data_IF_370537872479
#
_entry.id   IF_370537872479
#
_cell.length_a   1.000
_cell.length_b   1.000
_cell.length_c   1.000
_cell.angle_alpha   90.00
_cell.angle_beta   90.00
_cell.angle_gamma   90.00
#
_symmetry.space_group_name_H-M   'P 1'
#
loop_
_entity.id
_entity.type
_entity.pdbx_description
1 polymer ?
#
# COMPACT_ATOMS: atom_id res chain seq x y z
N UNK A 1 -13.95 -48.31 8.62
CA UNK A 1 -15.10 -47.11 9.06
C UNK A 1 -14.08 -46.02 7.85
N UNK A 2 -14.73 -45.58 6.88
CA UNK A 2 -13.92 -44.31 6.42
C UNK A 2 -14.36 -42.46 6.66
N UNK A 3 -14.00 -42.33 7.32
CA UNK A 3 -14.30 -40.63 8.22
C UNK A 3 -13.92 -39.78 6.44
N UNK A 4 -15.67 -39.55 5.95
CA UNK A 4 -15.99 -38.50 5.12
C UNK A 4 -15.88 -37.02 5.78
N UNK A 5 -14.38 -36.23 6.20
CA UNK A 5 -14.46 -34.88 6.36
C UNK A 5 -14.54 -34.39 4.68
N UNK A 6 -15.72 -33.45 4.59
CA UNK A 6 -16.37 -32.54 3.64
C UNK A 6 -15.84 -31.36 4.49
N UNK A 7 -14.72 -31.08 3.76
CA UNK A 7 -14.41 -29.37 3.65
C UNK A 7 -14.98 -28.57 2.87
N UNK A 8 -16.04 -27.57 3.27
CA UNK A 8 -16.47 -26.88 3.07
C UNK A 8 -15.93 -25.55 2.61
N UNK A 9 -15.55 -25.82 1.04
CA UNK A 9 -14.79 -25.27 0.33
C UNK A 9 -15.91 -24.09 -0.69
N UNK A 10 -14.89 -22.62 0.17
CA UNK A 10 -15.77 -21.93 -0.58
C UNK A 10 -15.07 -21.24 -1.90
N UNK A 11 -16.26 -21.08 -3.05
CA UNK A 11 -15.53 -21.09 -4.28
C UNK A 11 -14.56 -19.89 -4.48
N UNK A 12 -13.91 -19.38 -5.25
CA UNK A 12 -13.28 -18.22 -5.43
C UNK A 12 -14.41 -17.20 -6.29
N UNK A 13 -15.67 -17.72 -6.70
CA UNK A 13 -16.36 -16.84 -6.86
C UNK A 13 -17.14 -15.81 -6.28
N UNK A 14 -16.93 -16.75 -4.89
CA UNK A 14 -17.43 -16.02 -3.33
C UNK A 14 -16.85 -15.40 -3.26
N UNK A 15 -15.52 -15.09 -3.17
CA UNK A 15 -14.86 -14.44 -2.45
C UNK A 15 -14.16 -13.26 -3.82
N UNK A 16 -14.82 -12.99 -4.92
CA UNK A 16 -14.79 -12.00 -5.93
C UNK A 16 -15.96 -11.42 -5.73
N UNK A 17 -17.17 -11.88 -5.28
CA UNK A 17 -18.49 -11.54 -4.73
C UNK A 17 -18.87 -10.60 -3.65
N UNK A 18 -17.45 -10.66 -2.76
CA UNK A 18 -17.30 -10.29 -1.15
C UNK A 18 -16.42 -8.99 -1.67
N UNK A 19 -15.69 -9.10 -2.16
CA UNK A 19 -14.81 -7.92 -3.03
C UNK A 19 -15.26 -6.75 -3.57
N UNK A 20 -16.06 -7.46 -4.45
CA UNK A 20 -17.34 -6.67 -5.14
C UNK A 20 -18.19 -5.83 -4.65
N UNK A 21 -19.46 -6.28 -3.74
CA UNK A 21 -19.82 -5.87 -2.45
C UNK A 21 -19.23 -4.72 -1.34
N UNK A 22 -18.06 -5.08 -0.58
CA UNK A 22 -17.59 -4.35 -0.15
C UNK A 22 -16.90 -3.34 -1.03
N UNK A 23 -16.69 -3.00 -2.15
CA UNK A 23 -15.90 -2.28 -2.72
C UNK A 23 -17.56 -1.22 -3.12
N UNK A 24 -18.09 -1.85 -3.54
CA UNK A 24 -19.51 -0.91 -4.06
C UNK A 24 -20.24 -0.22 -2.71
N UNK A 25 -19.82 -0.75 -1.67
CA UNK A 25 -20.26 -0.18 -0.78
C UNK A 25 -19.74 1.15 -0.03
N UNK A 26 -18.39 1.26 -0.88
CA UNK A 26 -17.23 1.96 -0.23
C UNK A 26 -16.94 3.12 -1.25
N UNK A 27 -17.96 3.36 -2.28
CA UNK A 27 -17.60 4.61 -3.12
C UNK A 27 -18.87 6.07 -2.05
N UNK A 28 -17.92 6.64 -2.03
CA UNK A 28 -18.60 7.91 -1.52
C UNK A 28 -19.37 8.24 -2.54
N UNK A 29 -21.08 8.67 -2.22
CA UNK A 29 -21.71 9.56 -2.96
C UNK A 29 -20.77 10.97 -3.78
N UNK A 30 -20.20 11.32 -4.74
CA UNK A 30 -19.54 12.32 -4.90
C UNK A 30 -20.50 13.37 -5.31
N UNK A 31 -20.93 14.32 -4.54
CA UNK A 31 -21.57 15.31 -4.88
C UNK A 31 -21.23 16.36 -6.16
N UNK A 32 -21.74 17.37 -6.71
CA UNK A 32 -21.26 17.68 -7.81
C UNK A 32 -20.85 18.95 -6.75
N UNK A 33 -19.34 19.02 -6.98
CA UNK A 33 -18.36 20.45 -6.47
C UNK A 33 -19.16 21.56 -6.90
N UNK A 34 -19.41 22.08 -5.79
CA UNK A 34 -19.88 23.89 -5.83
C UNK A 34 -18.42 24.75 -5.79
N UNK A 35 -18.32 25.94 -7.41
CA UNK A 35 -17.02 26.38 -6.82
C UNK A 35 -16.95 26.81 -5.95
N UNK A 36 -16.00 26.99 -5.19
CA UNK A 36 -15.11 28.01 -3.90
C UNK A 36 -14.72 28.95 -4.82
N UNK A 37 -15.30 30.38 -3.88
CA UNK A 37 -14.30 32.03 -3.86
C UNK A 37 -13.20 31.51 -3.85
N UNK A 38 -12.79 32.09 -5.19
CA UNK A 38 -11.07 32.50 -4.79
C UNK A 38 -10.42 33.15 -3.68
N UNK A 39 -10.42 32.34 -2.73
CA UNK A 39 -9.39 32.97 -1.36
C UNK A 39 -9.08 32.34 0.26
N UNK A 40 -10.29 30.96 0.00
CA UNK A 40 -10.72 30.69 1.18
C UNK A 40 -9.87 28.82 1.16
N UNK A 41 -8.98 28.95 1.61
CA UNK A 41 -8.59 27.44 1.95
C UNK A 41 -9.34 26.69 3.13
N UNK A 42 -10.37 26.56 3.09
CA UNK A 42 -11.08 25.65 3.98
C UNK A 42 -10.47 24.41 4.33
N UNK A 43 -10.10 24.03 5.14
CA UNK A 43 -8.87 22.82 5.82
C UNK A 43 -10.39 21.98 5.87
N UNK A 44 -10.21 21.02 4.88
CA UNK A 44 -11.17 19.74 4.67
C UNK A 44 -10.98 18.99 6.06
N UNK A 45 -11.83 18.81 6.67
CA UNK A 45 -11.09 17.83 8.11
C UNK A 45 -11.63 16.45 7.41
N UNK A 46 -10.80 16.15 6.38
CA UNK A 46 -9.92 15.03 6.00
C UNK A 46 -10.50 13.74 7.18
N UNK A 47 -11.47 12.76 6.79
CA UNK A 47 -11.98 11.80 8.06
C UNK A 47 -10.91 10.64 8.50
N UNK A 48 -9.67 11.04 7.06
CA UNK A 48 -8.45 9.72 7.53
C UNK A 48 -7.19 11.04 7.84
N UNK A 49 -6.73 10.50 8.86
CA UNK A 49 -5.07 11.05 9.84
C UNK A 49 -4.12 10.53 8.88
N UNK A 50 -4.05 8.71 8.76
CA UNK A 50 -3.34 8.50 8.38
C UNK A 50 -3.35 7.35 7.01
N UNK A 51 -2.12 7.00 6.14
CA UNK A 51 -2.04 5.36 5.87
C UNK A 51 -1.16 4.59 6.26
N UNK A 52 -1.42 3.68 6.94
CA UNK A 52 -0.26 2.40 7.04
C UNK A 52 -0.29 1.60 6.00
N UNK A 53 0.73 0.59 5.52
CA UNK A 53 0.54 -0.02 4.19
C UNK A 53 1.82 -1.16 4.73
N UNK A 54 0.90 -2.61 4.95
CA UNK A 54 1.67 -3.72 5.03
C UNK A 54 1.36 -5.03 3.52
N UNK A 55 2.56 -5.41 3.20
CA UNK A 55 2.49 -6.35 2.34
C UNK A 55 3.95 -6.66 2.09
N UNK A 56 4.00 -7.24 0.61
CA UNK A 56 4.54 -7.52 -0.35
C UNK A 56 5.59 -6.21 -1.31
N UNK A 57 6.11 -7.05 -2.33
CA UNK A 57 6.24 -5.72 -3.26
C UNK A 57 5.93 -4.80 -4.33
N UNK A 58 4.14 -5.79 -4.25
CA UNK A 58 3.64 -4.67 -5.12
C UNK A 58 2.93 -3.59 -4.47
N UNK A 59 3.57 -3.54 -3.17
CA UNK A 59 3.55 -2.14 -1.98
C UNK A 59 4.46 -1.44 -1.58
N UNK A 60 5.89 -2.22 -2.04
CA UNK A 60 7.14 -1.85 -1.35
C UNK A 60 7.73 -0.21 -1.93
N UNK A 61 7.72 0.38 -1.69
CA UNK A 61 8.60 1.85 -2.25
C UNK A 61 9.65 1.97 -1.98
N UNK A 62 10.36 1.44 -1.35
CA UNK A 62 11.44 0.70 -1.14
C UNK A 62 12.06 0.52 0.16
N UNK A 63 11.74 0.10 1.20
CA UNK A 63 12.21 -0.75 1.74
C UNK A 63 13.69 -1.78 2.24
N UNK A 64 13.15 -2.65 1.04
CA UNK A 64 14.26 -3.48 1.03
C UNK A 64 15.52 -2.85 0.20
N UNK A 65 16.05 -1.76 -0.14
CA UNK A 65 16.84 -0.66 -0.35
C UNK A 65 17.69 -0.92 0.87
N UNK A 66 17.08 -0.64 2.67
CA UNK A 66 17.70 -0.98 3.32
C UNK A 66 18.14 -1.55 4.15
N UNK A 67 17.71 -2.77 3.83
CA UNK A 67 18.15 -4.40 4.10
C UNK A 67 19.20 -5.31 3.29
N UNK A 68 19.78 -6.55 3.99
CA UNK A 68 20.53 -7.24 3.42
C UNK A 68 19.69 -8.16 2.24
N UNK A 69 19.28 -7.53 1.12
CA UNK A 69 18.26 -8.77 0.72
C UNK A 69 18.60 -8.71 -1.44
N UNK A 70 18.38 -9.69 -1.58
CA UNK A 70 18.62 -9.80 -3.41
C UNK A 70 17.25 -9.12 -3.66
N UNK A 71 15.99 -8.74 -3.29
CA UNK A 71 14.91 -8.31 -3.07
C UNK A 71 14.97 -6.60 -3.66
N UNK A 72 15.65 -6.38 -4.77
CA UNK A 72 15.20 -4.82 -4.74
C UNK A 72 15.51 -4.04 -6.05
N UNK A 73 15.11 -3.17 -6.37
CA UNK A 73 14.54 -2.60 -7.60
C UNK A 73 14.82 -0.88 -7.83
N UNK A 74 16.19 -1.13 -6.76
CA UNK A 74 16.94 0.32 -7.41
C UNK A 74 18.03 0.59 -8.13
N UNK A 75 17.64 0.09 -9.74
CA UNK A 75 17.82 -0.38 -10.64
C UNK A 75 17.35 0.22 -11.67
N UNK A 76 17.47 0.10 -13.11
CA UNK A 76 16.30 0.56 -14.46
C UNK A 76 16.20 -0.76 -14.41
N UNK A 77 14.71 -1.16 -15.21
CA UNK A 77 14.51 0.09 -15.64
C UNK A 77 13.14 0.54 -14.48
N UNK A 78 13.19 -0.04 -13.03
CA UNK A 78 12.28 0.54 -12.21
C UNK A 78 12.42 2.17 -12.17
N UNK A 79 11.34 2.68 -11.88
CA UNK A 79 11.53 4.31 -10.91
C UNK A 79 11.67 4.88 -12.32
N UNK A 80 11.61 4.63 -14.05
CA UNK A 80 11.82 5.36 -15.24
C UNK A 80 10.41 6.79 -15.20
N UNK A 81 9.55 5.85 -14.95
CA UNK A 81 8.31 7.00 -15.05
C UNK A 81 7.67 7.26 -13.44
N UNK A 82 8.63 7.42 -12.55
CA UNK A 82 8.82 7.78 -11.37
C UNK A 82 9.33 9.43 -11.04
N UNK A 83 9.69 10.32 -9.98
CA UNK A 83 9.85 11.35 -9.48
C UNK A 83 11.75 11.15 -10.39
N UNK A 84 11.81 12.24 -11.18
CA UNK A 84 12.70 12.40 -11.65
C UNK A 84 13.63 11.50 -12.43
N UNK A 85 12.87 10.08 -12.43
CA UNK A 85 13.53 8.88 -13.25
C UNK A 85 14.04 8.21 -12.18
N UNK A 86 14.22 8.19 -10.87
CA UNK A 86 14.90 7.72 -9.89
C UNK A 86 14.25 6.47 -9.12
N UNK A 87 15.02 5.15 -9.30
CA UNK A 87 14.07 3.74 -9.27
C UNK A 87 14.81 3.87 -7.82
N UNK A 88 13.31 4.13 -6.72
CA UNK A 88 13.62 4.36 -5.36
C UNK A 88 13.67 2.95 -4.88
N UNK A 89 13.48 1.93 -5.22
CA UNK A 89 13.14 0.34 -5.12
C UNK A 89 11.56 0.06 -4.90
N UNK A 90 11.23 0.84 -5.54
CA UNK A 90 9.60 0.26 -5.91
C UNK A 90 9.53 -0.62 -7.16
N UNK A 91 8.82 -1.93 -7.13
CA UNK A 91 8.71 -2.83 -8.16
C UNK A 91 7.61 -2.77 -9.15
N UNK A 92 7.76 -0.96 -9.52
CA UNK A 92 7.11 -0.73 -10.78
C UNK A 92 8.25 0.39 -11.81
N UNK A 93 7.48 0.89 -12.57
CA UNK A 93 8.12 1.92 -13.25
C UNK A 93 7.64 3.60 -12.65
N UNK A 94 6.71 3.12 -11.57
CA UNK A 94 5.80 4.68 -11.57
C UNK A 94 5.30 4.62 -10.21
N UNK A 95 4.29 5.46 -9.84
CA UNK A 95 3.78 5.64 -8.65
C UNK A 95 3.29 3.89 -8.32
N UNK A 96 2.75 3.51 -6.92
CA UNK A 96 2.24 2.46 -6.37
C UNK A 96 0.75 2.54 -5.95
N UNK A 97 0.11 1.90 -6.09
CA UNK A 97 -1.12 1.57 -5.71
C UNK A 97 -1.69 2.35 -4.56
N UNK A 98 -0.90 2.30 -3.07
CA UNK A 98 -1.03 2.94 -2.54
C UNK A 98 -0.66 4.30 -2.20
N UNK A 99 0.02 4.97 -3.35
CA UNK A 99 -0.39 6.13 -4.00
C UNK A 99 -1.24 6.85 -4.07
N UNK A 100 -1.45 6.59 -5.01
CA UNK A 100 -3.08 6.58 -5.80
C UNK A 100 -4.21 7.00 -4.47
N UNK A 101 -3.91 5.80 -3.33
CA UNK A 101 -5.20 5.75 -2.43
C UNK A 101 -4.93 7.35 -1.82
N UNK A 102 -3.49 7.16 -0.83
CA UNK A 102 -3.17 7.96 -0.12
C UNK A 102 -3.33 9.42 -0.76
N UNK A 103 -3.27 9.59 -2.58
CA UNK A 103 -3.61 11.10 -2.76
C UNK A 103 -5.21 11.30 -3.10
N UNK A 104 -6.17 10.05 -3.31
CA UNK A 104 -7.46 10.21 -3.38
C UNK A 104 -8.21 10.47 -2.28
N UNK A 105 -7.46 10.13 -0.84
CA UNK A 105 -8.02 10.32 0.30
C UNK A 105 -7.75 11.51 0.63
N UNK A 106 -6.22 12.04 -0.10
CA UNK A 106 -5.90 13.45 0.44
C UNK A 106 -5.13 13.48 1.79
N UNK A 107 -4.62 12.44 2.12
CA UNK A 107 -3.62 12.34 3.20
C UNK A 107 -2.00 12.69 2.76
N UNK A 108 -1.27 11.76 1.70
CA UNK A 108 -0.10 12.13 0.68
C UNK A 108 -0.16 11.76 -0.40
N UNK A 109 0.98 12.61 -0.98
CA UNK A 109 0.98 11.71 -2.78
C UNK A 109 1.76 10.93 -2.60
N UNK A 110 2.83 10.45 -1.92
CA UNK A 110 3.37 9.08 -1.69
C UNK A 110 3.54 8.64 -0.79
N UNK A 111 3.35 7.09 -0.75
CA UNK A 111 3.58 6.32 0.92
C UNK A 111 5.29 6.34 1.03
N UNK A 112 5.99 6.89 1.91
CA UNK A 112 7.30 6.45 2.04
C UNK A 112 7.45 4.93 2.82
N UNK A 113 8.90 4.76 2.21
CA UNK A 113 9.36 3.70 3.23
C UNK A 113 9.63 3.79 4.72
N UNK A 114 9.17 3.10 5.57
CA UNK A 114 9.49 3.07 6.83
C UNK A 114 10.51 3.19 7.46
N UNK A 115 11.22 2.57 6.33
CA UNK A 115 13.14 2.19 6.25
C UNK A 115 13.84 3.47 6.39
N UNK A 116 13.48 4.38 5.71
CA UNK A 116 14.09 5.46 4.83
C UNK A 116 14.89 6.51 5.88
N UNK A 117 15.96 6.70 6.06
CA UNK A 117 16.14 7.26 6.98
C UNK A 117 16.10 8.58 7.00
N UNK A 118 15.69 9.08 5.85
CA UNK A 118 15.47 10.93 6.24
C UNK A 118 13.56 10.93 6.38
N UNK A 119 13.13 9.98 7.09
CA UNK A 119 11.96 10.37 7.46
C UNK A 119 11.54 11.17 8.98
N UNK A 120 10.57 12.11 8.25
CA UNK A 120 9.96 13.20 9.32
C UNK A 120 9.70 12.64 10.27
N UNK A 121 9.22 12.94 11.57
CA UNK A 121 8.51 12.87 12.52
C UNK A 121 6.20 13.06 11.80
N UNK A 122 6.36 14.28 10.70
CA UNK A 122 4.71 14.42 10.20
C UNK A 122 4.83 13.19 9.47
N UNK A 123 6.17 12.45 8.54
CA UNK A 123 5.69 11.20 7.83
C UNK A 123 4.96 10.41 8.53
N UNK A 124 6.00 9.63 9.25
CA UNK A 124 5.54 8.63 10.23
C UNK A 124 3.84 9.34 10.55
N UNK A 125 3.51 10.21 11.65
CA UNK A 125 2.53 10.85 11.65
C UNK A 125 0.89 10.48 11.15
N UNK A 126 1.45 10.75 9.39
CA UNK A 126 0.52 10.91 8.06
C UNK A 126 0.42 9.14 7.42
N UNK A 127 1.59 8.55 8.44
CA UNK A 127 1.87 6.80 7.85
C UNK A 127 2.78 6.16 6.87
N UNK A 128 3.07 5.25 7.00
CA UNK A 128 4.37 4.92 6.20
C UNK A 128 3.90 3.38 5.67
N UNK A 129 4.48 3.08 4.64
CA UNK A 129 4.86 1.53 4.19
C UNK A 129 6.03 0.42 4.99
N UNK A 130 5.50 -0.67 5.77
CA UNK A 130 5.93 -1.71 5.94
C UNK A 130 6.07 -2.91 5.40
N UNK A 131 5.61 -2.61 4.06
CA UNK A 131 5.72 -3.29 3.10
C UNK A 131 7.62 -3.99 2.27
N UNK A 132 7.58 -5.38 2.05
CA UNK A 132 8.58 -5.44 1.99
C UNK A 132 8.82 -6.57 0.93
N UNK A 133 9.28 -6.79 -0.03
CA UNK A 133 9.36 -7.73 -0.96
C UNK A 133 10.20 -9.21 -0.64
N UNK A 134 9.46 -10.01 -0.96
CA UNK A 134 10.31 -11.41 -0.54
C UNK A 134 9.06 -11.89 0.58
N UNK A 135 8.39 -11.00 0.78
CA UNK A 135 7.34 -11.31 2.50
C UNK A 135 6.39 -12.14 1.72
N UNK A 136 5.71 -13.16 2.37
CA UNK A 136 4.71 -13.49 1.68
C UNK A 136 4.22 -14.40 2.98
N UNK A 137 2.87 -15.21 2.95
CA UNK A 137 2.73 -16.12 4.01
C UNK A 137 3.06 -17.42 4.67
N UNK A 138 3.61 -18.33 3.16
CA UNK A 138 4.86 -19.02 4.18
C UNK A 138 5.41 -18.62 4.53
N UNK A 139 6.12 -18.77 6.26
CA UNK A 139 7.06 -18.50 6.92
C UNK A 139 8.67 -18.53 6.36
N UNK A 140 8.72 -19.34 5.45
CA UNK A 140 10.12 -20.16 4.46
C UNK A 140 10.06 -18.81 3.67
N UNK A 141 9.35 -18.18 3.30
CA UNK A 141 9.10 -17.23 2.28
C UNK A 141 10.64 -15.47 2.39
N UNK A 142 9.59 -15.19 3.76
CA UNK A 142 10.79 -14.18 4.14
C UNK A 142 12.04 -14.57 4.74
N UNK A 143 11.96 -15.59 5.56
CA UNK A 143 13.74 -16.43 5.66
C UNK A 143 14.39 -16.52 4.71
N UNK A 144 13.88 -17.04 3.42
CA UNK A 144 14.69 -17.43 2.31
C UNK A 144 14.99 -15.90 1.50
N UNK A 145 14.60 -15.03 1.39
CA UNK A 145 14.48 -13.77 1.12
C UNK A 145 14.96 -12.70 2.06
N UNK A 146 15.23 -12.57 3.46
CA UNK A 146 15.88 -11.95 4.03
C UNK A 146 14.60 -10.72 3.30
N UNK A 147 13.51 -10.55 4.34
CA UNK A 147 12.75 -9.50 4.28
C UNK A 147 11.72 -9.18 5.19
N UNK A 148 11.29 -7.82 5.58
CA UNK A 148 9.94 -8.30 6.62
C UNK A 148 9.04 -9.01 5.95
N UNK A 149 8.59 -9.60 7.66
CA UNK A 149 7.44 -10.17 7.88
C UNK A 149 6.08 -9.09 7.87
N UNK A 150 5.89 -9.29 6.78
CA UNK A 150 4.44 -8.49 6.76
C UNK A 150 3.00 -9.44 5.99
N UNK A 151 2.40 -9.36 6.89
CA UNK A 151 1.12 -9.74 6.53
C UNK A 151 0.13 -8.41 5.45
N UNK A 152 -0.15 -9.06 4.53
CA UNK A 152 -0.86 -7.98 3.61
C UNK A 152 -2.29 -7.33 4.46
N UNK A 153 -1.92 -6.08 4.72
CA UNK A 153 -3.02 -5.19 5.40
C UNK A 153 -2.73 -4.22 4.91
N UNK A 154 -4.12 -3.69 4.72
CA UNK A 154 -3.91 -1.91 4.14
C UNK A 154 -4.83 -1.39 5.34
N UNK A 155 -4.48 -0.95 6.59
CA UNK A 155 -4.65 -0.04 7.96
C UNK A 155 -4.96 1.30 7.09
N UNK A 156 -6.31 2.12 7.37
CA UNK A 156 -6.81 3.29 7.49
C UNK A 156 -7.10 3.52 8.37
N UNK A 157 -5.95 4.77 8.49
CA UNK A 157 -7.10 5.54 10.05
C UNK A 157 -7.25 6.90 10.00
N UNK A 158 -8.70 6.27 11.03
CA UNK A 158 -9.81 7.87 10.48
C UNK A 158 -9.49 8.65 11.76
#
# INVERSE_FOLDING_TARGET
MRSHHTHSSFSLSFFLFLFFNIFSLSTPKLEPLKPSPLGSYHQRKQPVSAILVFGDSTVDPGNNNYIPTAFKCNFPPYGLDFKNSIPTGRFCNGRLVTDFIGSYIGVKEFVPAYLDPNLGINDLMSGVSFASAGSGFDPLTPTIGVSIQSLLFLFILF
#
